data_IF_314806875876
#
_entry.id   IF_314806875876
#
_cell.length_a   1.000
_cell.length_b   1.000
_cell.length_c   1.000
_cell.angle_alpha   90.00
_cell.angle_beta   90.00
_cell.angle_gamma   90.00
#
_symmetry.space_group_name_H-M   'P 1'
#
loop_
_entity.id
_entity.type
_entity.pdbx_description
1 polymer ?
#
# COMPACT_ATOMS: atom_id res chain seq x y z
N UNK A 1 1.99 4.81 19.59
CA UNK A 1 3.17 4.36 18.62
C UNK A 1 4.18 3.32 19.34
N UNK A 2 3.91 2.49 18.88
CA UNK A 2 5.61 1.41 19.54
C UNK A 2 6.94 1.65 18.85
N UNK A 3 7.72 1.41 19.44
CA UNK A 3 9.14 1.70 18.80
C UNK A 3 9.96 0.47 19.36
N UNK A 4 10.33 0.40 18.29
CA UNK A 4 11.82 -1.21 18.39
C UNK A 4 12.95 -0.18 17.55
N UNK A 5 13.70 -0.54 18.53
CA UNK A 5 15.24 0.01 18.47
C UNK A 5 16.24 -1.32 17.77
N UNK A 6 16.59 -1.43 17.27
CA UNK A 6 17.94 -2.10 16.37
C UNK A 6 19.31 -1.32 16.41
N UNK A 7 19.79 -1.26 17.16
CA UNK A 7 21.37 -0.55 16.83
C UNK A 7 21.30 0.58 17.43
N UNK A 8 21.43 1.61 15.97
CA UNK A 8 21.50 3.29 16.18
C UNK A 8 20.10 3.40 15.20
N UNK A 9 19.30 2.74 15.27
CA UNK A 9 17.97 3.05 14.05
C UNK A 9 16.76 2.62 14.87
N UNK A 10 15.82 3.40 15.39
CA UNK A 10 14.49 3.19 15.96
C UNK A 10 13.19 3.31 14.67
N UNK A 11 12.48 2.14 14.68
CA UNK A 11 11.90 2.24 13.51
C UNK A 11 10.25 2.29 14.17
N UNK A 12 9.33 3.29 14.06
CA UNK A 12 7.85 3.12 14.56
C UNK A 12 6.88 2.82 14.17
N UNK A 13 6.06 2.06 14.71
CA UNK A 13 4.76 1.77 14.01
C UNK A 13 3.09 1.92 15.04
N UNK A 14 2.48 1.66 14.51
CA UNK A 14 1.35 2.40 14.87
C UNK A 14 0.72 0.79 15.96
N UNK A 15 0.16 1.48 17.26
CA UNK A 15 0.32 0.68 18.46
C UNK A 15 -0.84 -0.51 17.92
N UNK A 16 -1.72 -0.44 17.59
CA UNK A 16 -2.70 -1.64 16.70
C UNK A 16 -3.62 -1.17 15.87
N UNK A 17 -4.59 -1.91 16.18
CA UNK A 17 -5.87 -1.92 15.33
C UNK A 17 -6.94 -0.84 15.54
N UNK A 18 -6.87 -0.27 17.06
CA UNK A 18 -7.57 0.85 17.48
C UNK A 18 -6.79 2.01 17.09
N UNK A 19 -5.56 2.17 16.99
CA UNK A 19 -4.71 3.53 16.47
C UNK A 19 -5.39 3.69 14.73
N UNK A 20 -5.20 2.12 13.95
CA UNK A 20 -5.54 2.95 12.80
C UNK A 20 -6.37 2.84 12.80
N UNK A 21 -7.71 2.88 13.15
CA UNK A 21 -9.42 2.78 13.26
C UNK A 21 -9.54 4.41 13.71
N UNK A 22 -8.72 4.63 14.62
CA UNK A 22 -8.71 5.94 14.92
C UNK A 22 -8.17 7.07 13.44
N UNK A 23 -6.98 7.04 13.21
CA UNK A 23 -6.53 7.79 11.70
C UNK A 23 -7.61 7.29 10.95
N UNK A 24 -8.14 6.65 10.68
CA UNK A 24 -8.76 6.38 9.57
C UNK A 24 -10.58 7.12 9.49
N UNK A 25 -10.73 6.99 11.03
CA UNK A 25 -11.87 7.92 11.28
C UNK A 25 -11.82 9.40 10.77
N UNK A 26 -10.32 9.98 11.98
CA UNK A 26 -9.96 11.40 11.71
C UNK A 26 -10.08 11.61 10.21
N UNK A 27 -9.29 10.84 9.27
CA UNK A 27 -9.03 11.46 7.62
C UNK A 27 -10.56 11.24 7.39
N UNK A 28 -11.25 10.45 7.58
CA UNK A 28 -12.63 10.80 6.90
C UNK A 28 -13.67 12.16 7.60
N UNK A 29 -13.08 12.11 8.81
CA UNK A 29 -13.75 13.24 9.46
C UNK A 29 -13.43 14.49 8.32
N UNK A 30 -11.98 14.76 8.21
CA UNK A 30 -11.17 15.91 7.94
C UNK A 30 -12.02 15.89 6.14
N UNK A 31 -11.97 14.57 5.55
CA UNK A 31 -12.08 14.47 4.32
C UNK A 31 -13.92 15.04 3.47
N UNK A 32 -14.82 14.93 5.06
CA UNK A 32 -15.88 15.06 4.91
C UNK A 32 -15.90 16.63 5.25
N UNK A 33 -14.99 17.35 5.83
CA UNK A 33 -15.31 19.01 6.19
C UNK A 33 -14.27 19.51 5.19
N UNK A 34 -13.47 19.24 4.50
CA UNK A 34 -12.78 19.61 3.46
C UNK A 34 -12.68 19.41 2.00
N UNK A 35 -13.63 20.24 1.23
CA UNK A 35 -14.03 19.40 -0.07
C UNK A 35 -12.94 20.00 -1.33
N UNK A 36 -12.24 20.98 -1.14
CA UNK A 36 -10.96 21.39 -1.63
C UNK A 36 -10.41 20.16 -1.58
N UNK A 37 -9.77 19.34 -1.03
CA UNK A 37 -8.99 18.11 -0.81
C UNK A 37 -9.28 17.48 -2.05
N UNK A 38 -10.73 17.14 -1.83
CA UNK A 38 -11.52 16.32 -2.55
C UNK A 38 -11.30 16.54 -4.03
N UNK A 39 -11.28 17.87 -4.47
CA UNK A 39 -11.23 18.68 -5.79
C UNK A 39 -10.11 18.54 -6.07
N UNK A 40 -8.97 18.74 -5.27
CA UNK A 40 -7.58 18.73 -5.89
C UNK A 40 -7.20 16.84 -6.11
N UNK A 41 -7.23 16.51 -5.45
CA UNK A 41 -7.06 15.28 -5.46
C UNK A 41 -7.59 14.37 -6.55
N UNK A 42 -9.17 14.64 -7.40
CA UNK A 42 -9.97 14.18 -8.35
C UNK A 42 -9.06 15.11 -9.55
N UNK A 43 -8.92 16.49 -9.43
CA UNK A 43 -7.77 16.64 -10.62
C UNK A 43 -6.81 15.99 -10.46
N UNK A 44 -5.78 15.80 -9.87
CA UNK A 44 -4.41 15.46 -9.84
C UNK A 44 -4.42 14.09 -10.69
N UNK A 45 -5.08 13.41 -10.16
CA UNK A 45 -5.35 11.79 -10.61
C UNK A 45 -6.14 11.83 -12.01
N UNK A 46 -6.96 12.84 -12.16
CA UNK A 46 -7.28 12.63 -13.64
C UNK A 46 -6.48 13.34 -14.52
N UNK A 47 -5.47 14.53 -14.19
CA UNK A 47 -4.68 14.73 -15.30
C UNK A 47 -3.43 13.43 -15.34
N UNK A 48 -3.15 12.90 -14.45
CA UNK A 48 -2.05 11.76 -14.89
C UNK A 48 -2.46 10.54 -15.28
N UNK A 49 -4.28 10.38 -15.70
CA UNK A 49 -4.93 9.45 -15.97
C UNK A 49 -5.50 8.02 -15.20
N UNK A 50 -4.88 8.21 -13.88
CA UNK A 50 -5.12 7.43 -12.47
C UNK A 50 -6.28 7.16 -12.04
N UNK A 51 -7.36 7.61 -12.47
CA UNK A 51 -8.51 7.96 -11.72
C UNK A 51 -9.28 6.72 -11.16
N UNK A 52 -9.29 5.65 -11.81
CA UNK A 52 -9.40 4.23 -11.40
C UNK A 52 -8.86 3.66 -10.31
N UNK A 53 -9.20 3.48 -9.49
CA UNK A 53 -8.93 2.17 -8.24
C UNK A 53 -9.66 1.38 -7.87
N UNK A 54 -9.40 -0.48 -7.90
CA UNK A 54 -9.63 -1.32 -7.60
C UNK A 54 -10.26 -1.09 -6.02
N UNK A 55 -11.46 -1.84 -6.18
CA UNK A 55 -12.40 -2.11 -4.66
C UNK A 55 -12.03 -3.10 -3.87
N UNK A 56 -11.96 -2.44 -2.79
CA UNK A 56 -10.87 -3.43 -1.43
C UNK A 56 -11.63 -5.13 -1.65
N UNK A 57 -12.80 -5.26 -1.84
CA UNK A 57 -13.41 -6.62 -2.06
C UNK A 57 -13.34 -6.96 -2.96
N UNK A 58 -13.74 -6.75 -4.18
CA UNK A 58 -13.53 -7.09 -5.46
C UNK A 58 -11.57 -7.12 -5.89
N UNK A 59 -10.69 -6.51 -4.76
CA UNK A 59 -9.11 -7.29 -4.76
C UNK A 59 -8.72 -8.30 -3.95
N UNK A 60 -9.68 -8.67 -2.97
CA UNK A 60 -9.47 -9.82 -2.46
C UNK A 60 -9.54 -11.19 -2.72
N UNK A 61 -10.87 -11.37 -3.45
CA UNK A 61 -11.68 -12.13 -4.56
C UNK A 61 -9.82 -12.52 -5.85
N UNK A 62 -10.09 -11.61 -6.61
CA UNK A 62 -9.25 -11.43 -7.38
C UNK A 62 -7.57 -11.96 -7.17
N UNK A 63 -7.31 -11.26 -6.11
CA UNK A 63 -6.00 -12.45 -5.38
C UNK A 63 -6.26 -13.79 -5.04
N UNK A 64 -7.06 -14.54 -4.66
CA UNK A 64 -7.42 -15.25 -4.33
C UNK A 64 -7.78 -16.29 -5.93
N UNK A 65 -8.29 -16.09 -6.48
CA UNK A 65 -8.28 -16.04 -7.71
C UNK A 65 -7.07 -16.60 -8.80
N UNK A 66 -6.19 -15.38 -8.32
CA UNK A 66 -4.86 -15.74 -8.92
C UNK A 66 -4.62 -14.38 -10.49
N UNK A 67 -6.23 -13.92 -10.62
CA UNK A 67 -6.34 -12.89 -11.76
C UNK A 67 -5.35 -11.71 -11.83
N UNK A 68 -4.96 -11.66 -10.30
CA UNK A 68 -4.05 -10.11 -10.45
C UNK A 68 -2.81 -10.23 -9.86
N UNK A 69 -1.67 -9.19 -9.78
CA UNK A 69 -0.28 -9.28 -8.68
C UNK A 69 -0.62 -7.81 -8.31
N UNK A 70 -0.73 -8.15 -6.70
CA UNK A 70 -0.38 -6.92 -5.94
C UNK A 70 0.54 -6.51 -5.71
N UNK A 71 1.22 -5.10 -5.74
CA UNK A 71 2.41 -4.40 -5.74
C UNK A 71 2.69 -3.80 -4.89
N UNK A 72 3.31 -4.01 -3.05
CA UNK A 72 3.70 -2.81 -2.34
C UNK A 72 4.80 -2.10 -3.07
N UNK A 73 4.61 -0.45 -3.18
CA UNK A 73 5.65 0.17 -3.48
C UNK A 73 6.20 0.90 -2.43
N UNK A 74 5.82 0.66 -0.94
CA UNK A 74 6.66 1.03 0.08
C UNK A 74 7.90 0.86 -0.12
N UNK A 75 8.86 1.71 0.89
CA UNK A 75 10.20 1.09 1.15
C UNK A 75 9.82 -0.54 1.80
N UNK A 76 11.60 -1.27 1.84
CA UNK A 76 11.17 -2.80 2.35
C UNK A 76 10.79 -2.79 3.64
N UNK A 77 10.70 -1.74 4.50
CA UNK A 77 11.02 -2.11 6.24
C UNK A 77 9.53 -1.91 6.71
N UNK A 78 8.88 -1.28 5.39
CA UNK A 78 7.38 -0.65 5.77
C UNK A 78 6.75 -2.11 5.51
N UNK A 79 7.08 -2.72 3.77
CA UNK A 79 6.76 -4.03 3.74
C UNK A 79 6.68 -5.01 4.96
N UNK A 80 8.17 -4.73 5.16
CA UNK A 80 8.27 -5.84 6.62
C UNK A 80 7.59 -6.09 7.63
N UNK A 81 7.01 -4.82 7.85
CA UNK A 81 6.36 -4.26 9.10
C UNK A 81 5.28 -5.12 9.38
N UNK A 82 4.25 -4.39 7.89
CA UNK A 82 2.78 -4.99 7.99
C UNK A 82 2.91 -4.88 6.15
N UNK A 83 2.20 -5.93 6.09
CA UNK A 83 2.00 -5.95 4.04
C UNK A 83 0.84 -6.24 3.73
N UNK A 84 -0.16 -6.17 2.60
CA UNK A 84 -1.36 -6.97 2.21
C UNK A 84 -1.19 -8.59 1.78
N UNK A 85 -1.53 -9.31 2.68
CA UNK A 85 -1.16 -11.00 2.28
C UNK A 85 -1.12 -11.07 0.77
N UNK A 86 -0.24 -11.73 0.20
CA UNK A 86 0.34 -12.16 -1.35
C UNK A 86 0.68 -10.89 -1.82
N UNK A 87 1.14 -9.62 -1.24
CA UNK A 87 1.64 -8.41 -2.11
C UNK A 87 3.06 -9.17 -2.63
N UNK A 88 3.69 -8.85 -3.52
CA UNK A 88 5.03 -8.78 -3.65
C UNK A 88 5.52 -7.09 -3.28
N UNK A 89 6.60 -7.48 -2.20
CA UNK A 89 7.49 -5.90 -2.06
C UNK A 89 8.27 -5.06 -3.53
N UNK A 90 8.05 -4.24 -3.91
CA UNK A 90 9.00 -3.44 -5.03
C UNK A 90 8.78 -2.44 -4.56
N UNK A 91 9.17 -1.88 -4.17
CA UNK A 91 10.03 0.07 -3.73
C UNK A 91 10.27 0.40 -5.18
N UNK A 92 9.28 1.73 -5.22
CA UNK A 92 9.37 2.48 -6.47
C UNK A 92 10.50 2.82 -6.75
N UNK A 93 11.10 2.95 -5.96
CA UNK A 93 12.94 3.17 -6.49
C UNK A 93 13.79 2.23 -7.54
N UNK A 94 13.12 1.05 -7.38
CA UNK A 94 13.68 -0.37 -7.76
C UNK A 94 13.10 -0.56 -8.85
N UNK A 95 11.37 -0.23 -9.10
CA UNK A 95 10.59 -0.39 -10.26
C UNK A 95 11.04 -0.56 -11.60
N UNK A 96 11.43 0.01 -11.86
CA UNK A 96 12.06 0.80 -13.49
C UNK A 96 13.16 -0.26 -13.97
N UNK A 97 13.92 -1.23 -12.74
CA UNK A 97 15.22 -2.16 -12.88
C UNK A 97 14.43 -3.46 -13.49
N UNK A 98 13.42 -3.71 -12.49
CA UNK A 98 12.48 -4.89 -12.02
C UNK A 98 11.45 -5.20 -12.85
N UNK A 99 11.23 -4.18 -14.15
CA UNK A 99 9.75 -4.11 -14.81
C UNK A 99 9.57 -5.50 -15.88
N UNK A 100 11.13 -6.42 -15.67
CA UNK A 100 11.30 -7.88 -17.08
C UNK A 100 10.65 -8.92 -15.29
N UNK A 101 10.93 -8.36 -14.32
CA UNK A 101 10.62 -9.50 -13.19
C UNK A 101 9.22 -9.83 -13.08
N UNK A 102 8.21 -8.48 -13.78
CA UNK A 102 7.29 -8.58 -13.08
C UNK A 102 6.26 -9.71 -14.09
N UNK A 103 4.73 -10.23 -13.97
CA UNK A 103 3.84 -11.05 -14.72
C UNK A 103 3.15 -10.30 -15.86
N UNK A 104 3.34 -10.23 -16.95
CA UNK A 104 2.64 -9.73 -18.09
C UNK A 104 1.18 -9.79 -18.33
N UNK A 105 0.91 -11.08 -17.86
CA UNK A 105 0.02 -12.23 -18.50
C UNK A 105 -1.21 -11.48 -17.42
N UNK A 106 -0.90 -10.64 -16.02
CA UNK A 106 -2.22 -9.98 -15.26
C UNK A 106 -1.86 -9.04 -15.20
N UNK A 107 -3.43 -8.40 -14.27
CA UNK A 107 -3.14 -6.65 -13.84
C UNK A 107 -2.51 -6.60 -12.77
N UNK A 108 -1.83 -5.45 -12.42
CA UNK A 108 -0.97 -5.18 -11.65
C UNK A 108 -2.07 -4.32 -10.93
N UNK A 109 -2.13 -4.56 -9.51
CA UNK A 109 -2.86 -3.62 -8.57
C UNK A 109 -1.33 -2.95 -7.37
N UNK A 110 -1.03 -1.94 -8.01
CA UNK A 110 0.02 -1.62 -6.80
C UNK A 110 -1.27 -0.78 -6.07
N UNK A 111 -0.07 -0.41 -4.68
CA UNK A 111 -0.43 0.63 -3.38
C UNK A 111 0.35 0.63 -2.59
N UNK A 112 0.47 2.01 -1.78
CA UNK A 112 1.13 2.33 -0.61
C UNK A 112 0.29 2.39 0.67
N UNK A 113 0.74 3.99 0.78
CA UNK A 113 0.18 4.17 2.53
C UNK A 113 -1.28 4.83 2.51
N UNK A 114 -1.85 4.91 1.45
CA UNK A 114 -3.38 5.17 1.47
C UNK A 114 -3.67 6.32 0.36
N UNK A 115 -5.16 6.76 0.69
CA UNK A 115 -5.42 7.48 -1.17
C UNK A 115 -4.65 8.80 -1.35
N UNK A 116 -3.77 9.46 -0.57
CA UNK A 116 -2.77 10.47 -0.87
C UNK A 116 -1.18 10.02 -1.01
N UNK A 117 -1.40 9.40 -1.27
CA UNK A 117 0.16 8.60 -1.14
C UNK A 117 0.76 8.67 -2.85
N UNK A 118 1.43 9.33 -3.31
CA UNK A 118 2.10 9.07 -4.68
C UNK A 118 2.63 8.41 -5.33
N UNK A 119 3.23 7.28 -4.10
CA UNK A 119 3.73 6.33 -4.79
C UNK A 119 3.20 5.59 -5.78
N UNK A 120 2.31 5.17 -5.42
CA UNK A 120 0.98 4.15 -6.08
C UNK A 120 0.61 4.78 -7.43
N UNK A 121 0.40 5.66 -7.49
CA UNK A 121 0.07 6.87 -8.59
C UNK A 121 1.42 6.96 -9.83
N UNK A 122 2.60 6.89 -9.07
CA UNK A 122 3.95 6.70 -9.92
C UNK A 122 4.05 5.50 -10.49
N UNK A 123 3.86 4.49 -9.59
CA UNK A 123 4.43 2.86 -10.09
C UNK A 123 3.28 2.84 -11.28
N UNK A 124 1.50 2.95 -11.09
CA UNK A 124 0.58 2.89 -12.59
C UNK A 124 1.39 3.63 -13.71
N UNK A 125 1.40 4.88 -13.33
CA UNK A 125 1.63 5.57 -14.74
C UNK A 125 2.86 5.03 -15.39
N UNK A 126 4.36 4.72 -14.63
CA UNK A 126 5.48 3.99 -15.11
C UNK A 126 5.08 2.45 -15.58
N UNK A 127 3.88 1.60 -15.02
CA UNK A 127 3.89 0.08 -15.35
C UNK A 127 2.94 0.88 -16.60
N UNK A 128 2.11 1.21 -16.55
CA UNK A 128 1.40 1.20 -18.10
C UNK A 128 2.34 2.43 -19.45
N UNK A 129 2.77 2.52 -19.05
CA UNK A 129 4.18 3.25 -19.67
C UNK A 129 5.01 2.10 -20.66
N UNK A 130 4.82 1.24 -19.95
CA UNK A 130 5.69 -0.08 -19.72
C UNK A 130 5.06 -1.27 -20.84
N UNK A 131 3.58 -1.03 -21.03
CA UNK A 131 2.88 -2.04 -21.55
C UNK A 131 2.16 -2.88 -20.40
N UNK A 132 2.39 -2.20 -19.05
CA UNK A 132 1.59 -3.37 -18.51
C UNK A 132 0.12 -2.78 -17.82
N UNK A 133 -1.11 -3.59 -17.92
CA UNK A 133 -1.77 -3.46 -17.04
C UNK A 133 -2.15 -3.29 -15.80
N UNK A 134 -2.69 -1.84 -15.82
CA UNK A 134 -1.70 -1.26 -13.87
C UNK A 134 -2.97 -0.97 -13.83
N UNK A 135 -3.52 -0.51 -11.87
CA UNK A 135 -4.40 -0.04 -11.82
C UNK A 135 -3.71 0.26 -10.26
N UNK A 136 -4.66 1.35 -9.44
CA UNK A 136 -3.77 1.44 -7.89
C UNK A 136 -5.08 1.36 -7.15
N UNK A 137 -4.66 0.35 -5.99
CA UNK A 137 -5.34 0.50 -4.88
C UNK A 137 -5.28 1.58 -3.77
N UNK A 138 -6.51 2.62 -3.69
CA UNK A 138 -6.56 3.62 -2.92
C UNK A 138 -6.33 3.35 -1.52
N UNK A 139 -6.58 2.36 -0.89
CA UNK A 139 -6.21 1.77 0.77
C UNK A 139 -5.29 1.94 0.28
N UNK A 140 -4.37 1.63 2.10
CA UNK A 140 -2.93 0.94 2.40
C UNK A 140 -3.52 0.63 3.81
N UNK A 141 -2.14 -0.14 4.00
CA UNK A 141 -2.18 -1.39 5.47
C UNK A 141 -3.46 -0.80 6.57
N UNK A 142 -2.73 0.57 7.23
CA UNK A 142 -3.69 1.27 8.12
C UNK A 142 -5.48 1.02 8.21
N UNK A 143 -5.66 1.41 6.46
CA UNK A 143 -7.05 1.45 6.20
C UNK A 143 -7.70 -0.45 6.69
N UNK A 144 -6.79 -1.65 6.14
CA UNK A 144 -6.75 -2.83 5.95
C UNK A 144 -7.01 -3.45 7.27
N UNK A 145 -5.86 -3.07 8.51
CA UNK A 145 -6.18 -3.29 9.60
C UNK A 145 -7.57 -2.71 10.54
N UNK A 146 -7.53 -1.50 10.24
CA UNK A 146 -8.75 -0.77 10.51
C UNK A 146 -10.10 -1.04 10.47
N UNK A 147 -10.16 -2.52 9.55
CA UNK A 147 -11.60 -3.17 9.31
C UNK A 147 -11.37 -4.52 9.67
N UNK A 148 -10.34 -4.62 10.31
CA UNK A 148 -10.08 -6.40 10.85
C UNK A 148 -9.42 -7.29 9.26
N UNK A 149 -8.93 -6.30 8.51
CA UNK A 149 -8.39 -7.48 7.75
C UNK A 149 -6.81 -7.70 7.79
N UNK A 150 -6.56 -9.76 7.48
CA UNK A 150 -5.27 -9.71 8.01
C UNK A 150 -4.18 -9.39 7.00
N UNK A 151 -2.67 -8.86 7.99
CA UNK A 151 -1.72 -8.38 7.18
C UNK A 151 -0.93 -9.15 7.43
N UNK A 152 0.28 -9.51 7.02
CA UNK A 152 1.15 -10.25 7.03
C UNK A 152 2.46 -9.63 7.34
N UNK A 153 3.44 -10.15 8.03
CA UNK A 153 4.97 -9.90 8.11
C UNK A 153 5.85 -10.50 7.79
N UNK A 154 6.64 -9.86 7.44
CA UNK A 154 8.42 -10.77 7.09
C UNK A 154 9.75 -10.52 8.24
N UNK A 155 8.95 -9.58 9.64
CA UNK A 155 9.79 -9.80 10.29
C UNK A 155 10.07 -11.01 11.11
N UNK A 156 11.30 -11.91 10.85
CA UNK A 156 11.48 -12.55 12.13
C UNK A 156 11.97 -11.98 12.92
N UNK A 157 10.84 -12.29 14.23
CA UNK A 157 11.46 -11.84 15.21
C UNK A 157 12.41 -13.11 15.93
N UNK A 158 13.70 -13.06 15.70
CA UNK A 158 14.85 -13.78 16.75
C UNK A 158 14.56 -13.42 17.83
N UNK A 159 13.56 -14.49 18.81
CA UNK A 159 13.27 -14.42 19.94
C UNK A 159 14.78 -14.51 20.46
N UNK A 160 15.94 -13.37 21.04
CA UNK A 160 16.68 -13.93 21.82
C UNK A 160 16.03 -13.73 23.17
N UNK A 161 16.13 -15.06 23.31
CA UNK A 161 16.00 -15.29 25.00
C UNK A 161 17.11 -14.61 25.99
N UNK A 162 17.00 -13.78 26.17
CA UNK A 162 18.26 -13.38 27.61
C UNK A 162 17.66 -14.08 28.50
N UNK A 163 18.75 -15.13 28.94
CA UNK A 163 18.83 -15.87 30.05
C UNK A 163 19.66 -15.06 30.98
#
# INVERSE_FOLDING_TARGET
MEAQKDGVHVTYSLAGEEVCSFFVALRALAESRLLEIEQVTQQYLKERGVMEAVDREALVDRVRNGEVTVLDVRPVEEYQAGHIPGAISLPLGELKRKLTELPREREIVAYCRGPYCVLAIEAVEMLRENGFTATRLSEGVPDWLARGLPVSHDYTKERRHHK
#
